data_IF_087834985382
#
_entry.id   IF_087834985382
#
_cell.length_a   1.000
_cell.length_b   1.000
_cell.length_c   1.000
_cell.angle_alpha   90.00
_cell.angle_beta   90.00
_cell.angle_gamma   90.00
#
_symmetry.space_group_name_H-M   'P 1'
#
loop_
_entity.id
_entity.type
_entity.pdbx_description
1 polymer ?
#
# COMPACT_ATOMS: atom_id res chain seq x y z
N UNK A 1 -2.47 -69.20 63.41
CA UNK A 1 -3.30 -69.16 62.30
C UNK A 1 -3.39 -68.10 61.35
N UNK A 2 -2.54 -66.87 61.15
CA UNK A 2 -3.30 -66.07 60.40
C UNK A 2 -3.08 -65.93 59.03
N UNK A 3 -4.06 -65.13 58.68
CA UNK A 3 -4.73 -64.89 57.16
C UNK A 3 -3.86 -63.60 56.80
N UNK A 4 -3.53 -63.71 55.75
CA UNK A 4 -2.29 -62.70 54.43
C UNK A 4 -3.25 -62.42 53.41
N UNK A 5 -3.85 -60.85 54.03
CA UNK A 5 -4.96 -60.73 52.62
C UNK A 5 -3.82 -59.81 51.46
N UNK A 6 -3.72 -59.97 50.60
CA UNK A 6 -3.14 -59.25 49.81
C UNK A 6 -3.20 -57.67 49.03
N UNK A 7 -2.74 -56.55 49.23
CA UNK A 7 -3.44 -55.48 48.68
C UNK A 7 -3.01 -55.40 47.85
N UNK A 8 -4.04 -54.58 47.03
CA UNK A 8 -4.19 -54.49 45.43
C UNK A 8 -3.76 -52.64 45.58
N UNK A 9 -2.63 -52.65 44.32
CA UNK A 9 -2.19 -51.54 44.05
C UNK A 9 -2.91 -50.97 43.02
N UNK A 10 -3.65 -49.91 43.51
CA UNK A 10 -4.24 -49.08 41.87
C UNK A 10 -3.32 -48.42 41.00
N UNK A 11 -2.70 -48.91 40.36
CA UNK A 11 -2.23 -47.77 39.14
C UNK A 11 -3.24 -47.26 38.72
N UNK A 12 -3.00 -45.35 38.90
CA UNK A 12 -3.83 -44.32 38.43
C UNK A 12 -2.79 -43.85 37.50
N UNK A 13 -3.60 -44.45 35.63
CA UNK A 13 -3.26 -43.80 34.65
C UNK A 13 -3.70 -42.24 34.61
N UNK A 14 -2.80 -41.66 34.73
CA UNK A 14 -2.59 -39.81 34.69
C UNK A 14 -2.56 -39.44 32.98
N UNK A 15 -3.57 -39.43 32.28
CA UNK A 15 -3.94 -38.84 30.97
C UNK A 15 -3.41 -37.68 30.71
N UNK A 16 -2.33 -37.44 30.25
CA UNK A 16 -1.76 -36.29 29.80
C UNK A 16 -2.49 -35.77 28.77
N UNK A 17 -3.37 -35.00 28.60
CA UNK A 17 -4.27 -34.57 27.40
C UNK A 17 -3.44 -33.31 26.74
N UNK A 18 -2.15 -33.96 25.60
CA UNK A 18 -1.68 -32.34 24.99
C UNK A 18 -2.69 -31.56 24.21
N UNK A 19 -3.69 -30.83 24.76
CA UNK A 19 -3.92 -29.61 23.85
C UNK A 19 -3.25 -29.10 23.02
N UNK A 20 -2.80 -29.59 21.80
CA UNK A 20 -2.25 -29.22 20.43
C UNK A 20 -3.41 -27.75 20.36
N UNK A 21 -2.86 -26.34 20.78
CA UNK A 21 -2.77 -24.88 20.32
C UNK A 21 -2.75 -25.10 18.44
N UNK A 22 -3.53 -25.08 17.62
CA UNK A 22 -3.19 -24.58 16.49
C UNK A 22 -3.48 -23.36 16.12
N UNK A 23 -2.37 -22.87 16.27
CA UNK A 23 -2.46 -21.29 15.75
C UNK A 23 -2.69 -20.68 14.64
N UNK A 24 -4.22 -20.79 14.89
CA UNK A 24 -3.94 -19.82 12.91
C UNK A 24 -2.73 -18.23 13.00
N UNK A 25 -1.98 -18.74 12.31
CA UNK A 25 -1.49 -16.96 11.89
C UNK A 25 -2.47 -16.60 10.49
N UNK A 26 -3.27 -15.89 10.68
CA UNK A 26 -3.70 -14.87 10.21
C UNK A 26 -3.15 -14.00 9.11
N UNK A 27 -2.29 -14.46 8.16
CA UNK A 27 -1.53 -13.72 7.56
C UNK A 27 -2.74 -12.28 6.71
N UNK A 28 -2.03 -11.38 7.74
CA UNK A 28 -2.81 -10.01 7.04
C UNK A 28 -2.22 -9.78 5.44
N UNK A 29 -3.33 -9.31 4.21
CA UNK A 29 -3.01 -9.01 3.15
C UNK A 29 -1.92 -7.73 3.38
N UNK A 30 -0.37 -8.02 2.37
CA UNK A 30 0.47 -7.23 2.39
C UNK A 30 -0.56 -5.70 2.16
N UNK A 31 0.02 -4.86 2.67
CA UNK A 31 -0.36 -3.29 3.52
C UNK A 31 -0.34 -2.74 1.79
N UNK A 32 -1.61 -2.19 1.48
CA UNK A 32 -1.24 -1.41 0.12
C UNK A 32 -0.96 0.19 0.05
N UNK A 33 -0.02 0.45 -0.30
CA UNK A 33 0.47 1.70 -1.17
C UNK A 33 1.08 2.30 -2.15
N UNK A 34 1.23 3.47 -2.42
CA UNK A 34 1.89 3.83 -3.57
C UNK A 34 2.72 5.12 -2.68
N UNK A 35 4.19 5.05 -3.64
CA UNK A 35 5.49 6.03 -3.20
C UNK A 35 5.62 6.88 -4.53
N UNK A 36 6.24 7.82 -4.17
CA UNK A 36 7.33 8.34 -5.41
C UNK A 36 8.74 7.71 -5.42
N UNK A 37 9.24 7.03 -6.15
CA UNK A 37 10.23 6.47 -5.54
C UNK A 37 11.69 7.38 -6.28
N UNK A 38 11.91 8.40 -7.45
CA UNK A 38 12.08 9.43 -7.40
C UNK A 38 11.39 10.31 -8.04
N UNK A 39 11.81 11.87 -7.28
CA UNK A 39 13.04 12.50 -6.35
C UNK A 39 12.72 11.85 -5.30
N UNK A 40 13.29 11.78 -4.10
CA UNK A 40 13.47 11.65 -2.71
C UNK A 40 12.86 12.84 -1.94
N UNK A 41 11.88 12.47 -1.25
CA UNK A 41 11.69 14.06 -0.59
C UNK A 41 12.65 14.73 0.03
N UNK A 42 12.02 16.24 -0.10
CA UNK A 42 13.12 17.42 0.44
C UNK A 42 14.40 17.39 -0.43
N UNK A 43 14.50 16.46 -1.87
CA UNK A 43 15.51 16.82 -3.08
C UNK A 43 15.33 18.36 -3.54
N UNK A 44 16.31 18.75 -4.12
CA UNK A 44 16.66 19.74 -4.81
C UNK A 44 16.56 19.50 -6.35
N UNK A 45 15.93 19.48 -7.39
CA UNK A 45 16.00 18.87 -8.71
C UNK A 45 16.39 20.12 -10.00
N UNK A 46 16.85 19.88 -11.07
CA UNK A 46 16.81 20.97 -11.96
C UNK A 46 15.78 20.64 -12.89
N UNK A 47 14.87 21.56 -13.51
CA UNK A 47 13.53 21.29 -14.35
C UNK A 47 14.43 20.85 -15.57
N UNK A 48 13.40 20.11 -16.52
CA UNK A 48 13.22 19.20 -16.65
C UNK A 48 13.67 18.05 -15.61
N UNK A 49 12.80 17.44 -14.85
CA UNK A 49 13.01 16.39 -13.98
C UNK A 49 12.04 15.40 -14.21
N UNK A 50 12.99 13.82 -13.82
CA UNK A 50 12.22 12.39 -14.07
C UNK A 50 11.23 12.45 -12.49
N UNK A 51 10.23 11.61 -12.72
CA UNK A 51 9.28 11.25 -11.06
C UNK A 51 8.84 9.60 -11.33
N UNK A 52 9.22 8.93 -10.69
CA UNK A 52 9.10 7.74 -10.59
C UNK A 52 7.88 7.33 -9.65
N UNK A 53 7.26 6.28 -10.14
CA UNK A 53 6.23 5.49 -9.33
C UNK A 53 6.28 4.32 -8.58
N UNK A 54 6.28 3.88 -7.13
CA UNK A 54 5.81 2.43 -6.86
C UNK A 54 4.25 2.21 -6.15
N UNK A 55 4.32 1.36 -6.54
CA UNK A 55 2.87 0.42 -5.74
C UNK A 55 3.20 -0.67 -5.28
N UNK A 56 2.45 -1.08 -4.44
CA UNK A 56 2.45 -2.15 -3.59
C UNK A 56 0.63 -2.60 -2.91
N UNK A 57 1.14 -4.16 -2.90
CA UNK A 57 -0.19 -4.60 -3.05
C UNK A 57 -1.45 -4.36 -4.01
N UNK A 58 -0.84 -3.85 -5.47
CA UNK A 58 -2.19 -3.89 -5.86
C UNK A 58 -1.23 -3.19 -7.36
N UNK A 59 -1.83 -3.97 -8.65
CA UNK A 59 -1.68 -3.75 -10.11
C UNK A 59 -1.38 -2.55 -10.43
N UNK A 60 -0.88 -2.00 -11.53
CA UNK A 60 -0.70 -1.22 -12.38
C UNK A 60 -1.45 -1.50 -13.36
N UNK A 61 -2.48 -0.76 -13.95
CA UNK A 61 -3.51 -1.59 -15.20
C UNK A 61 -3.45 0.09 -15.64
N UNK A 62 -3.94 0.42 -16.86
CA UNK A 62 -4.67 1.16 -17.58
C UNK A 62 -5.69 1.84 -17.33
N UNK A 63 -6.35 3.16 -17.32
CA UNK A 63 -7.58 3.54 -17.41
C UNK A 63 -8.61 3.03 -18.21
N UNK A 64 -9.93 2.53 -17.90
CA UNK A 64 -10.81 2.58 -18.12
C UNK A 64 -11.64 1.10 -17.46
N UNK A 65 -11.60 0.00 -17.51
CA UNK A 65 -12.19 -1.22 -17.03
C UNK A 65 -11.63 -0.83 -15.42
N UNK A 66 -12.55 -0.89 -14.60
CA UNK A 66 -12.72 -0.89 -12.93
C UNK A 66 -12.09 -2.66 -12.70
N UNK A 67 -10.91 -3.32 -12.82
CA UNK A 67 -10.73 -4.36 -12.05
C UNK A 67 -10.34 -4.26 -10.66
N UNK A 68 -9.99 -5.68 -10.65
CA UNK A 68 -9.90 -5.78 -8.72
C UNK A 68 -8.58 -4.95 -8.50
N UNK A 69 -8.29 -4.71 -6.75
CA UNK A 69 -6.83 -4.70 -6.81
C UNK A 69 -6.05 -4.24 -7.83
N UNK A 70 -6.55 -3.09 -8.72
CA UNK A 70 -5.93 -2.71 -9.55
C UNK A 70 -5.82 -0.98 -9.97
N UNK A 71 -5.21 -0.39 -10.66
CA UNK A 71 -5.48 0.90 -10.79
C UNK A 71 -3.92 1.31 -11.18
N UNK A 72 -4.38 3.12 -11.45
CA UNK A 72 -3.34 3.87 -12.12
C UNK A 72 -2.99 5.09 -11.69
N UNK A 73 -1.09 5.66 -11.55
CA UNK A 73 -1.00 6.48 -11.04
C UNK A 73 -0.97 7.81 -11.82
N UNK A 74 -1.44 9.14 -10.76
CA UNK A 74 -1.82 10.51 -10.97
C UNK A 74 -0.80 10.97 -9.81
N UNK A 75 -0.16 12.58 -10.87
CA UNK A 75 0.45 13.30 -9.56
C UNK A 75 -0.17 14.59 -9.76
N UNK A 76 0.11 14.86 -8.20
CA UNK A 76 -1.15 16.18 -8.02
C UNK A 76 -0.41 17.28 -7.95
N UNK A 77 0.06 18.52 -8.29
CA UNK A 77 1.36 19.14 -8.12
C UNK A 77 0.60 20.45 -7.30
N UNK A 78 0.90 21.01 -5.61
CA UNK A 78 0.39 21.61 -5.29
C UNK A 78 -0.79 21.01 -4.29
N UNK A 79 -1.01 20.22 -4.54
CA UNK A 79 -2.58 20.03 -4.02
C UNK A 79 -2.33 18.36 -3.31
N UNK A 80 -3.56 18.68 -1.88
CA UNK A 80 -3.65 17.47 -1.38
C UNK A 80 -4.23 15.78 -2.34
N UNK A 81 -4.11 14.88 -1.48
CA UNK A 81 -4.66 13.65 -2.14
C UNK A 81 -6.47 13.73 -1.10
N UNK A 82 -6.59 13.40 -2.73
CA UNK A 82 -8.14 12.91 -2.55
C UNK A 82 -8.53 11.88 -1.59
N UNK A 83 -10.00 12.18 -1.54
CA UNK A 83 -10.80 10.93 -0.50
C UNK A 83 -11.08 9.47 -1.27
N UNK A 84 -11.29 8.80 -0.95
CA UNK A 84 -11.94 7.52 -1.32
C UNK A 84 -13.06 7.55 -1.89
N UNK A 85 -13.08 7.26 -3.39
CA UNK A 85 -14.12 7.14 -4.17
C UNK A 85 -14.49 8.83 -5.17
N UNK A 86 -13.20 9.81 -4.78
CA UNK A 86 -13.69 10.92 -5.19
C UNK A 86 -13.30 10.65 -6.60
N UNK A 87 -13.49 11.32 -7.73
CA UNK A 87 -12.53 11.37 -9.25
C UNK A 87 -11.47 12.16 -8.74
N UNK A 88 -10.53 11.93 -9.61
CA UNK A 88 -9.42 12.36 -9.78
C UNK A 88 -9.73 13.34 -11.16
N UNK A 89 -9.60 14.87 -10.79
CA UNK A 89 -10.06 16.07 -11.66
C UNK A 89 -9.09 15.81 -12.90
N UNK A 90 -9.51 16.23 -14.19
CA UNK A 90 -8.20 16.78 -15.51
C UNK A 90 -8.02 18.28 -15.29
N UNK A 91 -7.05 18.38 -14.64
CA UNK A 91 -6.35 19.73 -15.26
C UNK A 91 -4.65 19.74 -15.23
N UNK A 92 -3.98 21.12 -15.62
CA UNK A 92 -2.64 20.90 -15.44
C UNK A 92 -1.77 20.57 -13.96
N UNK A 93 -2.95 20.54 -12.91
CA UNK A 93 -2.36 19.88 -11.34
C UNK A 93 -2.33 18.92 -11.42
N UNK A 94 -3.35 18.26 -12.14
CA UNK A 94 -4.06 16.71 -11.62
C UNK A 94 -3.17 16.18 -13.04
N UNK A 95 -1.79 15.49 -12.85
CA UNK A 95 -0.97 14.73 -14.16
C UNK A 95 -1.67 12.93 -14.11
N UNK A 96 -2.15 12.93 -15.17
CA UNK A 96 -2.96 11.99 -15.27
C UNK A 96 -1.55 10.84 -16.06
N UNK A 97 -1.58 9.30 -15.39
CA UNK A 97 -0.86 8.26 -16.30
C UNK A 97 -1.82 7.08 -16.57
N UNK A 98 -2.88 7.51 -17.39
CA UNK A 98 -3.80 6.08 -17.49
C UNK A 98 -3.14 5.26 -18.96
N UNK A 99 -1.92 5.27 -19.07
CA UNK A 99 -1.64 4.01 -20.20
C UNK A 99 -0.74 2.75 -19.13
N UNK A 100 -0.74 3.40 -17.69
CA UNK A 100 -0.14 2.34 -16.77
C UNK A 100 1.24 2.57 -16.72
N UNK A 101 2.00 3.98 -16.78
CA UNK A 101 2.75 4.69 -17.01
C UNK A 101 3.66 4.53 -15.57
N UNK A 102 4.61 3.95 -15.43
CA UNK A 102 4.91 4.07 -13.62
C UNK A 102 5.92 5.71 -13.73
N UNK A 103 6.58 5.86 -14.63
CA UNK A 103 7.52 7.09 -14.74
C UNK A 103 6.99 8.35 -15.73
N UNK A 104 7.22 9.59 -15.73
CA UNK A 104 7.22 10.67 -15.93
C UNK A 104 8.37 11.22 -16.27
N UNK A 105 8.50 12.45 -17.05
CA UNK A 105 9.35 13.89 -17.47
C UNK A 105 8.48 15.06 -16.69
N UNK A 106 8.75 15.71 -15.46
CA UNK A 106 7.63 17.06 -15.04
C UNK A 106 8.68 17.93 -15.20
N UNK A 107 8.27 18.77 -16.08
CA UNK A 107 8.16 20.50 -16.18
C UNK A 107 7.85 21.45 -15.15
N UNK A 108 8.86 22.13 -14.45
CA UNK A 108 8.50 22.95 -14.01
C UNK A 108 9.12 24.21 -13.42
N UNK A 109 8.82 25.48 -13.51
CA UNK A 109 9.84 26.43 -12.67
C UNK A 109 10.17 26.72 -11.50
N UNK A 110 10.92 27.49 -11.74
CA UNK A 110 12.00 27.40 -10.41
C UNK A 110 10.89 27.77 -9.13
N UNK A 111 11.47 26.80 -7.70
CA UNK A 111 10.34 26.59 -6.80
C UNK A 111 10.25 25.90 -6.12
N UNK A 112 9.45 26.13 -4.82
CA UNK A 112 9.13 25.00 -3.86
C UNK A 112 7.64 24.23 -4.04
N UNK A 113 7.65 23.06 -4.38
CA UNK A 113 6.41 22.13 -4.82
C UNK A 113 6.49 21.14 -3.93
N UNK A 114 5.12 20.96 -3.34
CA UNK A 114 4.48 19.81 -3.11
C UNK A 114 4.07 18.34 -4.21
N UNK A 115 4.29 17.15 -3.96
CA UNK A 115 4.16 16.39 -5.17
C UNK A 115 3.40 15.40 -4.21
N UNK A 116 2.00 15.29 -4.68
CA UNK A 116 1.60 14.08 -4.56
C UNK A 116 1.21 12.98 -5.24
N UNK A 117 1.75 11.96 -5.07
CA UNK A 117 1.35 10.88 -6.00
C UNK A 117 0.26 10.07 -4.80
N UNK A 118 -0.90 9.87 -6.26
CA UNK A 118 -2.55 9.40 -5.72
C UNK A 118 -2.88 8.09 -6.70
N UNK A 119 -3.12 6.83 -5.99
CA UNK A 119 -3.71 5.95 -6.81
C UNK A 119 -5.10 6.33 -7.04
N UNK A 120 -5.64 5.20 -8.43
CA UNK A 120 -6.63 5.75 -8.55
C UNK A 120 -7.52 4.25 -9.53
N UNK A 121 -8.49 3.75 -9.50
CA UNK A 121 -9.06 3.05 -9.90
C UNK A 121 -9.58 3.13 -11.76
N UNK A 122 -9.71 2.26 -12.67
CA UNK A 122 -9.72 2.45 -13.91
C UNK A 122 -11.14 3.46 -14.21
N UNK A 123 -11.66 3.61 -13.54
CA UNK A 123 -12.49 5.03 -13.50
C UNK A 123 -12.13 6.29 -12.97
N UNK A 124 -10.92 6.56 -12.61
CA UNK A 124 -10.30 7.70 -12.09
C UNK A 124 -10.58 7.99 -10.59
N UNK A 125 -11.41 7.04 -9.64
CA UNK A 125 -11.90 6.95 -8.52
C UNK A 125 -10.37 6.94 -7.25
N UNK A 126 -10.14 7.68 -6.93
CA UNK A 126 -9.34 7.57 -5.87
C UNK A 126 -9.31 6.54 -4.78
N UNK A 127 -8.13 5.98 -4.23
CA UNK A 127 -8.47 4.82 -3.39
C UNK A 127 -8.41 5.48 -2.19
N UNK A 128 -8.28 7.21 -1.90
CA UNK A 128 -7.70 7.94 -0.67
C UNK A 128 -6.61 7.81 0.01
N UNK A 129 -6.17 8.36 0.84
CA UNK A 129 -5.14 8.87 1.36
C UNK A 129 -4.10 7.77 1.87
N UNK A 130 -4.51 6.63 1.94
CA UNK A 130 -3.74 5.10 1.94
C UNK A 130 -3.13 4.62 0.92
N UNK A 131 -3.84 5.15 0.08
CA UNK A 131 -3.12 5.26 -1.87
C UNK A 131 -2.10 6.01 -2.51
N UNK A 132 -1.94 7.19 -1.40
CA UNK A 132 -1.72 8.42 -1.87
C UNK A 132 0.09 8.43 -0.82
N UNK A 133 1.19 9.20 -1.59
CA UNK A 133 2.03 9.69 -0.74
C UNK A 133 2.05 11.15 -1.32
N UNK A 134 2.78 12.34 -0.30
CA UNK A 134 3.47 13.61 -0.68
C UNK A 134 4.86 13.63 -0.06
N UNK A 135 5.55 14.27 -1.38
CA UNK A 135 6.91 14.95 -0.93
C UNK A 135 6.81 16.17 -1.46
N UNK A 136 7.92 16.71 -0.54
CA UNK A 136 8.44 18.15 -1.01
C UNK A 136 9.56 18.46 -1.44
N UNK A 137 9.53 19.19 -3.26
CA UNK A 137 11.16 19.30 -3.82
C UNK A 137 11.35 20.64 -4.00
N UNK A 138 12.37 20.74 -4.44
CA UNK A 138 12.81 22.69 -4.75
C UNK A 138 13.13 22.16 -6.06
N UNK A 139 12.96 23.01 -7.19
CA UNK A 139 13.16 22.89 -8.38
C UNK A 139 14.42 24.47 -8.70
N UNK A 140 15.58 24.22 -9.48
CA UNK A 140 16.03 25.00 -9.53
C UNK A 140 16.50 25.38 -11.00
#
# INVERSE_FOLDING_TARGET
MTAFTPRAFRCSLVAASLLWLAGCSSMSPPARSVMIVEPADGATVSSPFKVRFGVRGMAVAPAGEVLADSGHHHLLINLDALPAGESVPFTERHLHFGKGQTETEVTLPPGSYKLTAQFANGAHQSYGMAMSQTIAVIVR
#
